data_IF_178016088567
#
_entry.id   IF_178016088567
#
_cell.length_a   1.000
_cell.length_b   1.000
_cell.length_c   1.000
_cell.angle_alpha   90.00
_cell.angle_beta   90.00
_cell.angle_gamma   90.00
#
_symmetry.space_group_name_H-M   'P 1'
#
loop_
_entity.id
_entity.type
_entity.pdbx_description
1 polymer ?
#
# COMPACT_ATOMS: atom_id res chain seq x y z
N UNK A 1 -35.57 -21.35 -9.61
CA UNK A 1 -33.52 -21.96 -10.01
C UNK A 1 -32.44 -20.95 -9.19
N UNK A 2 -33.26 -21.69 -7.64
CA UNK A 2 -32.47 -21.26 -6.11
C UNK A 2 -31.35 -22.33 -5.67
N UNK A 3 -29.84 -21.87 -6.42
CA UNK A 3 -28.98 -21.62 -5.24
C UNK A 3 -27.54 -21.83 -5.47
N UNK A 4 -27.09 -20.29 -6.39
CA UNK A 4 -25.53 -20.27 -6.40
C UNK A 4 -25.00 -20.59 -5.35
N UNK A 5 -24.93 -21.88 -5.09
CA UNK A 5 -23.25 -22.43 -4.10
C UNK A 5 -22.50 -21.39 -4.18
N UNK A 6 -22.84 -20.75 -3.03
CA UNK A 6 -21.26 -19.70 -2.78
C UNK A 6 -20.40 -21.07 -2.19
N UNK A 7 -19.69 -21.25 -3.81
CA UNK A 7 -18.81 -22.18 -2.94
C UNK A 7 -17.65 -21.60 -2.42
N UNK A 8 -17.63 -22.53 -0.94
CA UNK A 8 -16.79 -21.80 -0.22
C UNK A 8 -15.39 -21.58 -0.62
N UNK A 9 -14.84 -20.44 -1.52
CA UNK A 9 -13.27 -20.32 -1.88
C UNK A 9 -12.70 -20.38 -0.75
N UNK A 10 -11.91 -21.11 -0.02
CA UNK A 10 -11.27 -21.13 0.84
C UNK A 10 -10.19 -19.84 1.06
N UNK A 11 -10.86 -18.69 0.62
CA UNK A 11 -10.10 -17.41 0.43
C UNK A 11 -9.46 -17.26 1.72
N UNK A 12 -7.99 -17.54 1.72
CA UNK A 12 -6.72 -17.29 2.54
C UNK A 12 -7.36 -16.32 3.05
N UNK A 13 -7.80 -16.12 4.88
CA UNK A 13 -7.77 -14.63 5.22
C UNK A 13 -6.59 -14.69 5.78
N UNK A 14 -6.20 -13.19 5.31
CA UNK A 14 -4.96 -12.85 5.25
C UNK A 14 -5.05 -11.56 6.45
N UNK A 15 -6.52 -11.27 7.04
CA UNK A 15 -6.72 -10.40 8.17
C UNK A 15 -8.12 -10.99 8.61
N UNK A 16 -7.87 -10.95 10.01
CA UNK A 16 -9.12 -10.65 10.92
C UNK A 16 -9.12 -9.55 11.48
N UNK A 17 -10.11 -9.65 12.01
CA UNK A 17 -10.85 -8.39 13.26
C UNK A 17 -9.80 -8.61 14.35
N UNK A 18 -8.83 -7.99 14.97
CA UNK A 18 -8.17 -7.74 15.89
C UNK A 18 -6.88 -7.77 15.90
N UNK A 19 -6.31 -8.15 14.58
CA UNK A 19 -5.35 -8.85 13.75
C UNK A 19 -3.89 -7.88 14.33
N UNK A 20 -3.23 -7.93 14.52
CA UNK A 20 -2.27 -6.76 14.96
C UNK A 20 -1.59 -6.31 13.44
N UNK A 21 -1.06 -5.07 12.98
CA UNK A 21 -0.91 -4.65 11.68
C UNK A 21 0.58 -5.17 11.13
N UNK A 22 1.16 -4.94 12.28
CA UNK A 22 2.75 -5.00 11.92
C UNK A 22 3.10 -6.53 12.63
N UNK A 23 2.59 -7.61 12.28
CA UNK A 23 2.73 -9.01 12.45
C UNK A 23 4.55 -9.44 11.94
N UNK A 24 5.24 -8.65 11.20
CA UNK A 24 6.14 -8.95 10.77
C UNK A 24 7.61 -8.53 11.27
N UNK A 25 7.28 -7.37 12.31
CA UNK A 25 8.00 -6.46 13.68
C UNK A 25 8.92 -5.88 12.71
N UNK A 26 8.52 -4.94 11.57
CA UNK A 26 9.00 -3.97 10.49
C UNK A 26 9.10 -2.68 11.76
N UNK A 27 10.04 -1.72 11.10
CA UNK A 27 10.18 -0.77 12.19
C UNK A 27 9.27 0.46 12.07
N UNK A 28 8.56 1.12 13.31
CA UNK A 28 7.58 1.75 13.33
C UNK A 28 7.55 2.72 12.65
N UNK A 29 8.97 3.35 12.02
CA UNK A 29 8.83 4.74 11.54
C UNK A 29 9.90 4.13 10.46
N UNK A 30 9.64 3.95 8.88
CA UNK A 30 10.47 4.16 8.28
C UNK A 30 10.75 5.94 7.30
N UNK A 31 12.62 6.10 7.65
CA UNK A 31 13.03 7.44 6.79
C UNK A 31 13.92 7.44 5.37
N UNK A 32 13.38 7.68 4.84
CA UNK A 32 13.86 7.69 3.58
C UNK A 32 13.86 8.97 2.79
N UNK A 33 15.68 9.77 2.41
CA UNK A 33 15.71 10.91 2.24
C UNK A 33 15.53 10.90 0.68
N UNK A 34 15.03 11.94 0.17
CA UNK A 34 14.32 12.15 -1.37
C UNK A 34 14.90 13.61 -1.99
N UNK A 35 16.03 13.68 -2.78
CA UNK A 35 16.05 14.42 -3.25
C UNK A 35 15.26 15.13 -4.32
N UNK A 36 14.72 16.41 -5.06
CA UNK A 36 14.19 16.91 -6.15
C UNK A 36 14.70 15.93 -7.31
N UNK A 37 14.53 15.00 -8.15
CA UNK A 37 14.33 14.68 -9.70
C UNK A 37 15.34 15.78 -10.96
N UNK A 38 16.35 15.67 -11.24
CA UNK A 38 16.34 16.68 -12.36
C UNK A 38 15.61 16.83 -13.53
N UNK A 39 15.11 15.49 -14.09
CA UNK A 39 14.55 15.17 -15.38
C UNK A 39 13.43 15.18 -15.39
N UNK A 40 12.73 13.93 -14.48
CA UNK A 40 10.96 13.41 -14.34
C UNK A 40 10.73 13.50 -12.86
N UNK A 41 9.40 13.59 -12.68
CA UNK A 41 8.60 13.59 -10.99
C UNK A 41 9.24 11.75 -11.08
N UNK A 42 9.42 11.63 -9.70
CA UNK A 42 9.42 10.54 -9.51
C UNK A 42 7.97 10.28 -8.57
N UNK A 43 7.25 9.05 -9.03
CA UNK A 43 6.13 8.28 -8.43
C UNK A 43 6.56 7.18 -7.38
N UNK A 44 5.85 6.99 -6.16
CA UNK A 44 6.33 6.32 -5.41
C UNK A 44 4.93 5.41 -4.83
N UNK A 45 5.05 4.01 -4.67
CA UNK A 45 3.67 4.07 -4.07
C UNK A 45 4.10 3.59 -2.53
N UNK A 46 3.93 4.03 -1.48
CA UNK A 46 3.87 3.78 -0.37
C UNK A 46 2.54 2.74 0.42
N UNK A 47 3.28 1.35 0.99
CA UNK A 47 2.16 0.61 1.72
C UNK A 47 1.62 1.11 2.91
N UNK A 48 0.10 1.47 3.07
CA UNK A 48 -0.59 1.37 4.54
C UNK A 48 -1.27 0.14 5.04
N UNK A 49 -1.06 -0.91 3.98
CA UNK A 49 -1.84 -2.42 4.83
C UNK A 49 -1.15 -3.27 5.78
N UNK A 50 0.29 -2.69 6.08
CA UNK A 50 1.44 -3.49 6.43
C UNK A 50 1.56 -4.95 6.01
N UNK A 51 1.09 -5.33 4.82
CA UNK A 51 1.22 -6.96 4.60
C UNK A 51 2.39 -6.80 3.26
N UNK A 52 2.27 -5.70 2.64
CA UNK A 52 3.41 -5.69 1.74
C UNK A 52 4.94 -6.77 1.76
N UNK A 53 5.39 -7.64 0.96
CA UNK A 53 6.55 -8.22 1.08
C UNK A 53 7.90 -7.04 1.04
N UNK A 54 7.57 -6.28 0.22
CA UNK A 54 8.46 -4.72 0.13
C UNK A 54 8.65 -3.70 0.60
N UNK A 55 8.00 -3.79 1.92
CA UNK A 55 7.78 -2.89 3.09
C UNK A 55 8.68 -1.89 2.89
N UNK A 56 8.90 -0.67 3.27
CA UNK A 56 7.87 0.52 3.10
C UNK A 56 6.80 0.50 1.71
N UNK A 57 7.34 0.20 0.81
CA UNK A 57 6.84 0.39 -0.62
C UNK A 57 4.78 -0.35 -0.54
N UNK A 58 4.68 -0.52 -1.68
CA UNK A 58 3.61 -1.41 -2.27
C UNK A 58 4.00 -2.19 -3.35
N UNK A 59 3.49 -3.20 -2.98
CA UNK A 59 3.64 -4.62 -3.92
C UNK A 59 1.99 -5.22 -4.32
N UNK A 60 1.15 -4.41 -4.18
CA UNK A 60 -0.33 -4.43 -4.48
C UNK A 60 -0.97 -5.87 -3.51
N UNK A 61 -0.42 -6.06 -2.60
CA UNK A 61 -0.55 -7.13 -1.44
C UNK A 61 -1.74 -6.64 -1.05
N UNK A 62 -2.33 -4.94 -1.22
CA UNK A 62 -3.77 -4.78 -0.16
C UNK A 62 -5.14 -5.10 -1.61
N UNK A 63 -4.73 -5.63 -2.62
CA UNK A 63 -5.87 -5.99 -3.42
C UNK A 63 -6.40 -6.86 -2.68
N UNK A 64 -5.85 -8.24 -2.30
CA UNK A 64 -6.41 -9.81 -1.57
C UNK A 64 -6.91 -9.02 -0.26
N UNK A 65 -6.67 -7.81 0.19
CA UNK A 65 -7.55 -7.55 1.11
C UNK A 65 -8.61 -6.90 1.17
N UNK A 66 -8.52 -5.84 -0.16
CA UNK A 66 -10.19 -5.41 -0.67
C UNK A 66 -11.05 -6.25 -1.28
N UNK A 67 -10.51 -7.31 -1.69
CA UNK A 67 -11.30 -8.88 -1.93
C UNK A 67 -11.86 -9.18 -0.67
N UNK A 68 -11.51 -8.92 0.62
CA UNK A 68 -11.58 -9.60 1.61
C UNK A 68 -12.71 -8.34 2.36
N UNK A 69 -13.35 -7.61 1.91
CA UNK A 69 -13.73 -6.08 2.17
C UNK A 69 -13.18 -5.15 3.00
N UNK A 70 -12.17 -5.35 2.98
CA UNK A 70 -11.35 -3.99 3.68
C UNK A 70 -10.63 -3.22 3.17
N UNK A 71 -11.43 -2.38 3.41
CA UNK A 71 -11.07 -1.09 2.14
C UNK A 71 -9.56 -0.21 2.96
N UNK A 72 -8.73 -0.65 1.89
CA UNK A 72 -7.22 -0.32 2.15
C UNK A 72 -6.89 0.16 1.09
N UNK A 73 -5.55 0.80 0.98
CA UNK A 73 -4.59 1.11 -0.04
C UNK A 73 -3.31 2.16 -0.36
N UNK A 74 -2.44 2.20 -1.09
CA UNK A 74 -1.34 2.57 -1.01
C UNK A 74 -1.79 4.24 -0.70
N UNK A 75 -0.30 4.83 -0.14
CA UNK A 75 -0.23 6.73 -0.52
C UNK A 75 0.70 6.83 -2.21
N UNK A 76 0.18 7.13 -2.72
CA UNK A 76 0.85 7.52 -4.09
C UNK A 76 1.87 9.14 -3.63
N UNK A 77 3.24 8.81 -3.20
CA UNK A 77 4.47 9.92 -3.21
C UNK A 77 4.22 10.64 -4.80
N UNK A 78 4.75 11.68 -4.78
CA UNK A 78 5.23 12.14 -6.09
C UNK A 78 6.31 13.43 -5.66
N UNK A 79 7.39 12.97 -6.37
CA UNK A 79 8.27 14.05 -5.75
C UNK A 79 8.81 14.42 -7.08
N UNK A 80 8.42 15.80 -7.34
CA UNK A 80 8.39 17.34 -8.29
C UNK A 80 9.48 17.60 -8.61
N UNK A 81 10.13 17.73 -9.51
CA UNK A 81 10.96 18.86 -10.01
C UNK A 81 10.65 19.98 -9.38
N UNK A 82 11.57 20.85 -8.65
CA UNK A 82 11.93 22.25 -7.72
C UNK A 82 11.80 22.93 -9.44
N UNK A 83 10.56 23.63 -9.53
CA UNK A 83 10.26 24.46 -11.03
C UNK A 83 10.74 25.56 -10.08
N UNK A 84 11.81 26.60 -10.24
CA UNK A 84 12.30 27.94 -9.49
C UNK A 84 11.54 29.05 -10.15
N UNK A 85 10.77 29.22 -10.86
CA UNK A 85 9.45 29.77 -11.68
C UNK A 85 8.63 30.47 -11.44
N UNK A 86 8.56 30.24 -9.58
CA UNK A 86 7.42 30.89 -9.43
C UNK A 86 7.44 31.49 -8.11
N UNK A 87 8.49 31.90 -7.88
CA UNK A 87 8.96 33.13 -6.48
C UNK A 87 8.51 34.37 -7.24
N UNK A 88 7.23 34.90 -6.57
CA UNK A 88 6.82 36.60 -6.92
C UNK A 88 7.84 36.74 -5.97
#
# INVERSE_FOLDING_TARGET
MGNFLLKEKNCDIIRKKGDILNIRNFKAVHVETFYPPSKKSRKISVCRCWKSNNFPYCDNTHQKLQQQGIVCGPLLLEIRRNNSANSY
#
